data_IF_955365200871
#
_entry.id   IF_955365200871
#
_cell.length_a   1.000
_cell.length_b   1.000
_cell.length_c   1.000
_cell.angle_alpha   90.00
_cell.angle_beta   90.00
_cell.angle_gamma   90.00
#
_symmetry.space_group_name_H-M   'P 1'
#
loop_
_entity.id
_entity.type
_entity.pdbx_description
1 polymer ?
#
# COMPACT_ATOMS: atom_id res chain seq x y z
N UNK A 1 -1.34 32.42 -34.77
CA UNK A 1 -2.03 31.12 -34.25
C UNK A 1 -1.36 30.51 -32.89
N UNK A 2 -1.85 30.97 -31.72
CA UNK A 2 -0.86 30.30 -30.63
C UNK A 2 -1.81 28.57 -30.50
N UNK A 3 -0.67 27.99 -30.69
CA UNK A 3 -1.58 26.23 -30.30
C UNK A 3 -1.76 26.15 -29.25
N UNK A 4 -3.03 25.83 -28.94
CA UNK A 4 -3.90 25.64 -27.46
C UNK A 4 -2.98 24.07 -26.98
N UNK A 5 -2.59 24.34 -26.07
CA UNK A 5 -2.01 22.88 -25.38
C UNK A 5 -2.75 22.38 -25.00
N UNK A 6 -3.24 21.48 -26.01
CA UNK A 6 -5.13 20.92 -25.63
C UNK A 6 -4.61 20.67 -23.65
N UNK A 7 -5.60 21.38 -23.55
CA UNK A 7 -5.93 20.39 -22.39
C UNK A 7 -6.46 19.23 -22.34
N UNK A 8 -5.56 18.46 -21.52
CA UNK A 8 -5.59 16.63 -21.35
C UNK A 8 -6.91 16.69 -20.65
N UNK A 9 -7.99 15.88 -21.18
CA UNK A 9 -9.02 15.43 -20.43
C UNK A 9 -8.62 15.12 -18.59
N UNK A 10 -9.42 15.88 -18.11
CA UNK A 10 -8.87 15.80 -16.68
C UNK A 10 -9.27 14.58 -15.94
N UNK A 11 -9.86 13.35 -16.15
CA UNK A 11 -9.54 12.26 -16.46
C UNK A 11 -8.15 11.26 -16.67
N UNK A 12 -7.26 11.69 -17.92
CA UNK A 12 -5.93 11.47 -17.58
C UNK A 12 -5.52 12.43 -16.81
N UNK A 13 -5.49 13.31 -16.31
CA UNK A 13 -4.22 14.59 -15.53
C UNK A 13 -4.36 13.44 -14.02
N UNK A 14 -6.26 13.04 -13.66
CA UNK A 14 -6.41 12.40 -12.41
C UNK A 14 -5.86 11.26 -12.39
N UNK A 15 -5.74 10.19 -13.47
CA UNK A 15 -5.23 9.48 -13.78
C UNK A 15 -3.64 9.00 -13.11
N UNK A 16 -3.09 9.91 -13.82
CA UNK A 16 -1.31 10.14 -13.88
C UNK A 16 -0.70 10.59 -11.98
N UNK A 17 -1.81 11.54 -11.76
CA UNK A 17 -1.79 11.81 -10.38
C UNK A 17 -1.98 10.72 -9.29
N UNK A 18 -3.47 10.02 -9.83
CA UNK A 18 -2.87 8.86 -8.78
C UNK A 18 -2.22 7.51 -8.90
N UNK A 19 -1.86 7.22 -9.92
CA UNK A 19 -0.53 6.93 -10.28
C UNK A 19 1.27 6.98 -9.42
N UNK A 20 1.03 8.08 -9.63
CA UNK A 20 2.38 9.38 -8.96
C UNK A 20 2.35 8.83 -7.42
N UNK A 21 1.01 9.29 -6.85
CA UNK A 21 0.55 9.12 -5.56
C UNK A 21 0.99 7.87 -5.18
N UNK A 22 0.39 7.22 -5.70
CA UNK A 22 0.70 5.27 -5.34
C UNK A 22 2.12 5.11 -5.46
N UNK A 23 3.20 5.43 -6.24
CA UNK A 23 4.73 5.16 -6.39
C UNK A 23 5.23 5.78 -4.83
N UNK A 24 4.33 7.47 -4.75
CA UNK A 24 5.37 7.84 -3.83
C UNK A 24 4.72 7.32 -2.68
N UNK A 25 3.62 7.28 -2.56
CA UNK A 25 3.09 6.39 -1.05
C UNK A 25 4.24 5.37 -0.43
N UNK A 26 4.28 4.21 -1.86
CA UNK A 26 5.23 2.84 -1.69
C UNK A 26 6.90 3.02 -1.20
N UNK A 27 7.09 4.29 -1.85
CA UNK A 27 8.37 4.78 -1.43
C UNK A 27 8.87 4.83 -0.08
N UNK A 28 8.06 5.80 0.57
CA UNK A 28 7.86 6.29 1.59
C UNK A 28 7.66 5.77 2.48
N UNK A 29 6.61 4.17 2.40
CA UNK A 29 6.90 3.13 3.31
C UNK A 29 7.54 2.46 2.97
N UNK A 30 8.22 2.29 2.16
CA UNK A 30 9.56 1.04 2.49
C UNK A 30 10.73 1.93 2.78
N UNK A 31 10.85 3.17 2.90
CA UNK A 31 11.92 4.11 3.12
C UNK A 31 11.81 4.33 5.11
N UNK A 32 10.21 3.95 5.33
CA UNK A 32 10.44 4.17 6.70
C UNK A 32 10.28 2.70 7.41
N UNK A 33 10.07 1.65 6.73
CA UNK A 33 10.61 0.16 7.15
C UNK A 33 12.01 0.19 7.10
N UNK A 34 12.88 0.72 6.10
CA UNK A 34 14.01 0.16 6.25
C UNK A 34 14.65 0.93 6.96
N UNK A 35 14.19 2.11 7.75
CA UNK A 35 14.73 2.80 9.08
C UNK A 35 14.11 1.64 10.91
N UNK A 36 13.45 1.11 10.13
CA UNK A 36 13.01 -0.69 10.91
C UNK A 36 13.60 -1.31 10.98
N UNK A 37 14.47 -1.39 9.91
CA UNK A 37 15.35 -2.86 9.76
C UNK A 37 14.13 -3.76 9.26
N UNK A 38 12.86 -3.77 8.50
CA UNK A 38 11.97 -4.13 7.86
C UNK A 38 12.38 -4.62 6.51
N UNK A 39 11.76 -5.99 6.09
CA UNK A 39 12.09 -6.31 4.57
C UNK A 39 11.07 -5.67 3.48
N UNK A 40 11.82 -5.16 2.08
CA UNK A 40 10.67 -4.54 1.86
C UNK A 40 8.93 -5.46 1.24
N UNK A 41 8.29 -4.49 1.03
CA UNK A 41 6.52 -4.63 0.49
C UNK A 41 6.36 -4.26 -0.63
N UNK A 42 5.59 -5.04 -1.81
CA UNK A 42 4.95 -4.43 -2.86
C UNK A 42 3.83 -3.34 -2.53
N UNK A 43 3.61 -1.98 -2.09
CA UNK A 43 2.73 -1.64 -2.20
C UNK A 43 1.23 -0.95 -3.26
N UNK A 44 0.11 -1.32 -2.89
CA UNK A 44 -0.90 -0.56 -3.73
C UNK A 44 -1.93 -0.56 -2.67
N UNK A 45 -2.63 0.92 -3.78
CA UNK A 45 -3.72 1.72 -2.96
C UNK A 45 -4.90 1.53 -3.66
N UNK A 46 -5.78 0.69 -2.76
CA UNK A 46 -7.09 0.26 -2.89
C UNK A 46 -8.22 1.67 -2.98
N UNK A 47 -8.99 1.87 -3.47
CA UNK A 47 -10.05 2.86 -3.87
C UNK A 47 -11.43 2.29 -3.02
N UNK A 48 -12.64 2.63 -2.70
CA UNK A 48 -13.24 2.39 -1.98
C UNK A 48 -14.17 3.45 -1.43
N UNK A 49 -15.74 2.93 -1.88
CA UNK A 49 -16.59 4.12 -1.51
C UNK A 49 -16.43 4.53 0.10
N UNK A 50 -15.68 6.28 0.02
CA UNK A 50 -15.07 6.65 0.86
C UNK A 50 -13.99 6.45 2.20
N UNK A 51 -13.45 5.36 1.26
CA UNK A 51 -11.95 4.71 1.98
C UNK A 51 -11.42 4.58 1.27
N UNK A 52 -9.82 4.80 2.18
CA UNK A 52 -8.55 4.14 0.92
C UNK A 52 -7.72 3.32 1.84
N UNK A 53 -7.60 1.81 1.25
CA UNK A 53 -6.51 0.87 1.63
C UNK A 53 -5.22 1.04 1.19
N UNK A 54 -4.70 1.31 1.93
CA UNK A 54 -2.46 0.97 1.75
C UNK A 54 -2.55 -0.70 1.73
N UNK A 55 -2.27 -1.46 0.81
CA UNK A 55 -1.83 -2.52 1.16
C UNK A 55 -0.21 -2.91 0.72
N UNK A 56 0.06 -3.63 2.12
CA UNK A 56 1.44 -4.32 1.94
C UNK A 56 1.26 -5.80 1.38
N UNK A 57 2.27 -6.08 0.49
CA UNK A 57 2.42 -7.40 0.09
C UNK A 57 3.97 -7.79 -0.02
N UNK A 58 4.28 -9.06 0.43
CA UNK A 58 5.60 -9.44 0.47
C UNK A 58 5.80 -10.28 -0.75
N UNK A 59 7.36 -10.11 -1.49
CA UNK A 59 7.50 -10.60 -2.94
C UNK A 59 7.09 -12.20 -2.78
N UNK A 60 6.12 -12.31 -4.00
CA UNK A 60 5.36 -13.57 -4.55
C UNK A 60 6.39 -14.67 -3.78
N UNK A 61 7.85 -14.56 -4.73
CA UNK A 61 8.98 -15.38 -4.53
C UNK A 61 10.02 -15.92 -2.89
N UNK A 62 9.37 -14.60 -2.11
CA UNK A 62 10.14 -14.99 -1.07
C UNK A 62 9.82 -16.08 -0.01
N UNK A 63 10.56 -16.90 0.34
CA UNK A 63 10.29 -17.97 1.14
C UNK A 63 10.09 -17.34 2.61
N UNK A 64 10.43 -15.88 3.27
CA UNK A 64 9.86 -15.46 4.48
C UNK A 64 8.91 -14.48 4.08
N UNK A 65 7.82 -14.65 3.33
CA UNK A 65 6.56 -13.80 2.99
C UNK A 65 5.59 -14.10 4.24
N UNK A 66 5.65 -14.53 5.05
CA UNK A 66 4.53 -14.79 6.36
C UNK A 66 5.19 -13.46 7.75
N UNK A 67 6.60 -14.27 7.81
CA UNK A 67 8.03 -13.22 8.51
C UNK A 67 7.94 -12.34 8.42
N UNK A 68 7.94 -11.73 6.87
CA UNK A 68 8.03 -10.29 6.84
C UNK A 68 6.42 -9.43 6.64
N UNK A 69 5.64 -10.42 6.36
CA UNK A 69 4.55 -9.39 6.79
C UNK A 69 3.98 -9.78 8.52
N UNK A 70 4.27 -10.36 9.75
CA UNK A 70 4.18 -10.33 10.69
C UNK A 70 5.48 -9.23 11.11
N UNK A 71 6.40 -8.92 10.60
CA UNK A 71 7.20 -7.61 10.88
C UNK A 71 6.92 -6.19 10.83
N UNK A 72 5.99 -6.18 9.66
CA UNK A 72 5.30 -5.19 9.25
C UNK A 72 3.98 -4.63 10.07
N UNK A 73 3.37 -6.28 10.49
CA UNK A 73 2.25 -5.97 11.11
C UNK A 73 2.20 -5.33 12.58
N UNK A 74 3.73 -5.69 13.12
CA UNK A 74 4.17 -5.59 14.56
C UNK A 74 4.55 -4.11 14.50
N UNK A 75 5.60 -4.20 13.91
CA UNK A 75 5.92 -2.57 13.47
C UNK A 75 4.89 -1.24 13.40
N UNK A 76 4.00 -1.97 12.43
CA UNK A 76 2.54 -0.62 12.45
C UNK A 76 1.64 -0.83 13.62
N UNK A 77 1.47 -1.53 14.63
CA UNK A 77 0.68 -1.86 15.80
C UNK A 77 -0.74 -2.57 15.17
N UNK A 78 -0.47 -2.91 13.76
CA UNK A 78 -1.52 -3.41 13.16
C UNK A 78 -2.64 -4.73 13.99
N UNK A 79 -3.69 -4.70 14.08
CA UNK A 79 -4.71 -5.69 14.77
C UNK A 79 -4.81 -7.02 13.83
N UNK A 80 -4.73 -8.24 13.70
CA UNK A 80 -5.08 -9.45 13.18
C UNK A 80 -6.74 -9.05 12.64
N UNK A 81 -6.95 -9.97 11.34
CA UNK A 81 -8.19 -9.58 10.81
C UNK A 81 -8.70 -11.25 11.71
N UNK A 82 -9.86 -11.40 11.93
CA UNK A 82 -10.45 -12.63 12.58
C UNK A 82 -11.37 -13.10 11.61
N UNK A 83 -10.16 -14.96 11.96
CA UNK A 83 -10.37 -15.76 10.51
C UNK A 83 -9.53 -15.33 9.18
N UNK A 84 -8.83 -14.76 9.26
CA UNK A 84 -7.60 -14.67 8.31
C UNK A 84 -5.95 -14.55 9.09
N UNK A 85 -5.43 -15.58 8.99
CA UNK A 85 -4.02 -15.68 9.48
C UNK A 85 -2.89 -14.60 8.78
N UNK A 86 -3.04 -14.20 7.93
CA UNK A 86 -2.30 -13.23 6.85
C UNK A 86 -3.33 -11.98 6.76
N UNK A 87 -3.40 -11.33 7.39
CA UNK A 87 -4.35 -10.53 7.47
C UNK A 87 -3.99 -9.26 8.11
N UNK A 88 -3.81 -8.29 8.31
CA UNK A 88 -3.78 -7.59 9.60
C UNK A 88 -3.92 -5.88 8.94
N UNK A 89 -4.81 -5.25 9.88
CA UNK A 89 -5.42 -4.20 9.78
C UNK A 89 -4.97 -3.03 10.70
N UNK A 90 -5.23 -1.49 10.21
CA UNK A 90 -5.39 -0.53 11.48
C UNK A 90 -6.53 0.29 10.40
N UNK A 91 -7.39 0.90 11.15
CA UNK A 91 -8.46 1.65 11.06
C UNK A 91 -8.53 2.63 11.84
N UNK A 92 -7.87 3.94 10.59
CA UNK A 92 -7.71 5.52 11.78
C UNK A 92 -9.11 6.81 10.49
N UNK A 93 -10.23 6.82 11.12
CA UNK A 93 -10.93 7.53 10.05
C UNK A 93 -10.99 6.63 8.68
N UNK A 94 -10.86 7.44 7.48
CA UNK A 94 -11.46 6.69 6.23
C UNK A 94 -10.09 6.25 6.07
N UNK A 95 -9.05 6.05 6.47
CA UNK A 95 -7.66 5.15 6.22
C UNK A 95 -7.18 3.47 6.59
N UNK A 96 -7.13 2.95 5.77
CA UNK A 96 -7.42 1.53 6.39
C UNK A 96 -5.92 0.99 5.84
N UNK A 97 -4.71 0.25 6.66
CA UNK A 97 -3.40 0.03 6.12
C UNK A 97 -3.45 -1.94 6.34
N UNK A 98 -3.32 -2.22 5.27
CA UNK A 98 -3.38 -3.91 5.18
C UNK A 98 -2.29 -4.39 4.77
N UNK A 99 -1.95 -5.06 5.55
CA UNK A 99 -0.90 -6.10 5.16
C UNK A 99 -1.33 -7.72 5.09
N UNK A 100 -0.87 -8.10 3.84
CA UNK A 100 -1.20 -9.48 3.21
C UNK A 100 -0.29 -10.54 3.00
N UNK A 101 -0.06 -11.28 3.65
CA UNK A 101 0.89 -12.70 3.95
C UNK A 101 -0.23 -13.47 2.64
N UNK A 102 0.74 -14.73 2.44
CA UNK A 102 0.34 -15.27 1.54
C UNK A 102 0.38 -16.58 2.50
N UNK A 103 -1.06 -17.52 2.82
CA UNK A 103 -1.45 -18.32 3.46
C UNK A 103 -0.80 -19.49 2.46
N UNK A 104 0.10 -20.11 2.92
CA UNK A 104 0.95 -21.50 2.29
C UNK A 104 -0.40 -22.52 1.87
#
# INVERSE_FOLDING_TARGET
>A
MVNNARELPTEIVAREIDATLRTAIGRALNEWGRSQRLPPLSWSVDHWEGYVTVIGTPDRRSLRKKSAANRWATSMNLEPVSGRTSRWHLTTGEWHVEIRGWDN
#
